data_IF_879025935010
#
_entry.id   IF_879025935010
#
_cell.length_a   1.000
_cell.length_b   1.000
_cell.length_c   1.000
_cell.angle_alpha   90.00
_cell.angle_beta   90.00
_cell.angle_gamma   90.00
#
_symmetry.space_group_name_H-M   'P 1'
#
loop_
_entity.id
_entity.type
_entity.pdbx_description
1 polymer ?
#
# COMPACT_ATOMS: atom_id res chain seq x y z
N UNK A 1 -3.00 61.40 -31.18
CA UNK A 1 -2.42 59.82 -31.54
C UNK A 1 -3.31 59.16 -30.24
N UNK A 2 -4.31 58.66 -30.61
CA UNK A 2 -4.73 57.95 -29.63
C UNK A 2 -6.01 56.97 -30.11
N UNK A 3 -6.37 56.42 -31.29
CA UNK A 3 -6.81 55.33 -31.94
C UNK A 3 -6.30 54.18 -31.94
N UNK A 4 -4.16 54.75 -32.53
CA UNK A 4 -4.00 53.06 -32.56
C UNK A 4 -3.33 52.41 -31.22
N UNK A 5 -3.91 53.51 -30.01
CA UNK A 5 -3.67 52.56 -28.95
C UNK A 5 -5.09 51.88 -28.55
N UNK A 6 -6.12 52.48 -28.78
CA UNK A 6 -7.25 51.68 -28.40
C UNK A 6 -7.32 50.54 -29.59
N UNK A 7 -6.85 50.54 -30.69
CA UNK A 7 -7.17 49.51 -31.65
C UNK A 7 -6.10 48.06 -31.05
N UNK A 8 -5.01 48.35 -30.59
CA UNK A 8 -4.21 47.32 -29.84
C UNK A 8 -4.98 46.89 -28.47
N UNK A 9 -5.97 47.38 -27.53
CA UNK A 9 -6.10 46.80 -26.42
C UNK A 9 -7.28 45.91 -27.05
N UNK A 10 -8.08 46.58 -27.66
CA UNK A 10 -8.79 45.20 -28.22
C UNK A 10 -8.54 44.32 -29.09
N UNK A 11 -7.32 44.32 -29.57
CA UNK A 11 -7.09 43.23 -30.22
C UNK A 11 -5.99 42.32 -29.05
N UNK A 12 -5.31 42.81 -27.99
CA UNK A 12 -4.99 41.93 -26.91
C UNK A 12 -6.25 41.36 -26.20
N UNK A 13 -7.40 41.72 -25.69
CA UNK A 13 -8.33 41.45 -25.12
C UNK A 13 -8.97 40.57 -25.99
N UNK A 14 -9.10 40.65 -27.28
CA UNK A 14 -10.03 39.23 -28.05
C UNK A 14 -9.10 38.00 -28.06
N UNK A 15 -7.56 38.28 -28.32
CA UNK A 15 -6.53 36.94 -27.85
C UNK A 15 -7.35 36.22 -26.62
N UNK A 16 -6.96 36.78 -25.48
CA UNK A 16 -7.27 36.57 -24.20
C UNK A 16 -8.75 35.71 -24.01
N UNK A 17 -9.81 36.48 -24.51
CA UNK A 17 -10.98 36.10 -24.21
C UNK A 17 -10.75 34.44 -25.29
N UNK A 18 -10.20 34.62 -26.42
CA UNK A 18 -10.36 33.28 -27.37
C UNK A 18 -8.86 31.73 -26.39
N UNK A 19 -8.36 32.26 -25.98
CA UNK A 19 -7.37 31.10 -25.18
C UNK A 19 -8.46 31.21 -23.97
N UNK A 20 -8.99 31.91 -23.38
CA UNK A 20 -9.67 31.02 -22.00
C UNK A 20 -11.18 30.50 -22.49
N UNK A 21 -11.46 30.56 -23.35
CA UNK A 21 -12.65 29.61 -24.33
C UNK A 21 -12.03 28.52 -24.96
N UNK A 22 -10.85 28.96 -25.55
CA UNK A 22 -10.09 27.63 -26.04
C UNK A 22 -9.89 26.88 -24.70
N UNK A 23 -9.17 27.21 -23.59
CA UNK A 23 -8.86 26.63 -22.08
C UNK A 23 -10.23 25.47 -21.70
N UNK A 24 -11.32 26.35 -21.82
CA UNK A 24 -12.35 25.85 -21.31
C UNK A 24 -13.09 24.66 -22.22
N UNK A 25 -12.55 24.38 -23.52
CA UNK A 25 -13.04 23.33 -24.59
C UNK A 25 -12.00 22.19 -24.44
N UNK A 26 -10.51 22.53 -24.06
CA UNK A 26 -9.59 21.65 -23.90
C UNK A 26 -8.86 21.28 -22.09
N UNK A 27 -9.33 22.10 -21.29
CA UNK A 27 -9.83 21.67 -19.86
C UNK A 27 -10.58 20.08 -20.03
N UNK A 28 -9.68 19.23 -20.54
CA UNK A 28 -10.01 18.31 -19.77
C UNK A 28 -9.79 18.08 -17.84
N UNK A 29 -10.75 17.80 -17.19
CA UNK A 29 -10.43 17.88 -15.80
C UNK A 29 -9.68 16.79 -15.91
N UNK A 30 -8.47 16.64 -15.14
CA UNK A 30 -8.04 15.32 -14.55
C UNK A 30 -8.65 14.41 -13.95
N UNK A 31 -8.75 13.34 -14.80
CA UNK A 31 -9.47 12.26 -14.46
C UNK A 31 -9.42 12.12 -13.15
N UNK A 32 -10.20 12.47 -12.09
CA UNK A 32 -9.84 11.40 -10.87
C UNK A 32 -9.34 10.45 -11.04
N UNK A 33 -8.58 9.81 -10.01
CA UNK A 33 -7.98 8.20 -10.27
C UNK A 33 -9.23 7.55 -10.23
N UNK A 34 -9.54 6.50 -11.26
CA UNK A 34 -10.43 6.27 -11.64
C UNK A 34 -10.83 5.16 -10.30
N UNK A 35 -11.92 4.86 -8.85
CA UNK A 35 -12.35 4.31 -8.09
C UNK A 35 -12.65 3.02 -8.76
N UNK A 36 -11.97 2.03 -8.04
CA UNK A 36 -12.72 0.74 -8.48
C UNK A 36 -13.80 0.58 -9.27
N UNK A 37 -13.90 0.27 -10.54
CA UNK A 37 -14.95 -0.02 -11.41
C UNK A 37 -15.98 -0.29 -10.21
N UNK A 38 -17.46 0.27 -10.83
CA UNK A 38 -18.43 -0.50 -10.78
C UNK A 38 -18.77 -1.85 -11.52
N UNK A 39 -17.78 -2.89 -11.39
CA UNK A 39 -17.93 -4.24 -12.19
C UNK A 39 -18.56 -4.88 -10.97
N UNK A 40 -20.18 -5.11 -11.46
CA UNK A 40 -21.28 -5.84 -10.53
C UNK A 40 -20.90 -7.12 -10.24
N UNK A 41 -20.43 -7.03 -9.56
CA UNK A 41 -20.39 -8.10 -8.34
C UNK A 41 -21.02 -7.91 -7.54
N UNK A 42 -22.49 -8.55 -7.42
CA UNK A 42 -23.41 -8.44 -6.21
C UNK A 42 -22.69 -9.55 -5.34
N UNK A 43 -21.53 -9.30 -4.60
CA UNK A 43 -21.28 -10.02 -3.75
C UNK A 43 -22.35 -10.28 -2.42
N UNK A 44 -22.98 -10.77 -3.23
CA UNK A 44 -23.75 -11.76 -1.80
C UNK A 44 -22.53 -11.53 -0.45
N UNK A 45 -23.22 -10.59 0.55
CA UNK A 45 -22.94 -10.95 2.30
C UNK A 45 -22.54 -11.96 1.89
N UNK A 46 -21.58 -13.17 1.92
CA UNK A 46 -21.25 -13.72 2.37
C UNK A 46 -20.59 -12.93 3.86
N UNK A 47 -21.18 -13.71 5.08
CA UNK A 47 -21.68 -12.95 6.12
C UNK A 47 -20.24 -14.12 6.90
N UNK A 48 -18.85 -13.35 7.09
CA UNK A 48 -17.40 -13.69 7.63
C UNK A 48 -17.75 -13.73 8.63
N UNK A 49 -17.28 -14.80 9.09
CA UNK A 49 -17.85 -14.78 10.83
C UNK A 49 -16.00 -14.40 11.67
N UNK A 50 -15.32 -14.73 10.68
CA UNK A 50 -13.80 -14.24 11.38
C UNK A 50 -12.79 -13.11 10.40
N UNK A 51 -12.15 -12.32 10.52
CA UNK A 51 -11.17 -11.52 9.66
C UNK A 51 -10.69 -12.81 8.94
N UNK A 52 -10.10 -12.40 7.31
CA UNK A 52 -8.86 -13.04 7.11
C UNK A 52 -7.98 -11.99 6.63
N UNK A 53 -6.51 -12.65 6.78
CA UNK A 53 -5.85 -12.19 6.72
C UNK A 53 -4.78 -13.00 5.26
N UNK A 54 -4.39 -11.81 4.05
CA UNK A 54 -3.74 -12.55 2.85
C UNK A 54 -2.16 -11.69 3.06
N UNK A 55 -1.21 -12.62 2.88
CA UNK A 55 -0.20 -12.13 2.81
C UNK A 55 0.82 -12.61 1.90
N UNK A 56 1.92 -12.11 1.40
CA UNK A 56 2.93 -13.25 0.10
C UNK A 56 3.44 -14.03 0.82
N UNK A 57 3.49 -15.32 0.86
CA UNK A 57 4.44 -16.13 1.53
C UNK A 57 5.71 -15.78 0.54
N UNK A 58 6.39 -15.22 0.09
CA UNK A 58 7.62 -15.24 -0.63
C UNK A 58 7.94 -13.59 -1.29
N UNK A 59 9.12 -12.86 -0.89
CA UNK A 59 9.52 -11.66 -1.73
C UNK A 59 11.03 -11.97 -2.14
N UNK A 60 11.24 -12.05 -3.84
CA UNK A 60 11.80 -12.07 -4.34
C UNK A 60 13.04 -10.69 -5.00
N UNK A 61 14.39 -10.39 -4.17
CA UNK A 61 15.03 -9.09 -4.83
C UNK A 61 16.53 -9.56 -5.65
N UNK A 62 17.01 -8.50 -5.91
CA UNK A 62 18.90 -8.77 -5.52
C UNK A 62 18.96 -7.85 -4.35
N UNK A 63 19.98 -7.72 -3.75
CA UNK A 63 21.09 -6.87 -2.91
C UNK A 63 21.30 -5.92 -3.83
N UNK A 64 20.48 -4.80 -2.60
CA UNK A 64 20.25 -3.01 -2.72
C UNK A 64 19.19 -2.62 -3.40
N UNK A 65 18.29 -3.46 -3.56
CA UNK A 65 16.65 -3.52 -4.41
C UNK A 65 15.46 -3.08 -3.20
N UNK A 66 14.86 -2.27 -3.57
CA UNK A 66 13.37 -2.59 -2.89
C UNK A 66 12.45 -3.72 -3.81
N UNK A 67 11.53 -3.57 -3.37
CA UNK A 67 10.32 -4.51 -3.51
C UNK A 67 9.37 -4.40 -2.22
N UNK A 68 8.07 -4.18 -3.07
CA UNK A 68 6.94 -3.85 -2.60
C UNK A 68 5.67 -4.84 -2.74
N UNK A 69 4.90 -5.13 -1.80
CA UNK A 69 3.76 -6.16 -1.74
C UNK A 69 2.81 -5.92 -1.02
N UNK A 70 1.20 -6.58 -1.63
CA UNK A 70 0.50 -6.00 -0.90
C UNK A 70 0.04 -6.99 0.38
N UNK A 71 -0.53 -6.73 1.32
CA UNK A 71 -1.04 -7.27 2.39
C UNK A 71 -2.43 -7.01 2.53
N UNK A 72 -3.35 -8.13 2.42
CA UNK A 72 -5.09 -7.61 2.20
C UNK A 72 -5.49 -8.01 3.60
N UNK A 73 -5.91 -7.25 4.49
CA UNK A 73 -6.92 -7.66 5.62
C UNK A 73 -8.59 -7.55 5.14
N UNK A 74 -9.43 -8.75 5.05
CA UNK A 74 -10.70 -8.60 5.12
C UNK A 74 -11.31 -9.16 6.37
N UNK A 75 -12.42 -7.81 7.01
CA UNK A 75 -12.97 -8.17 8.28
C UNK A 75 -14.07 -8.67 8.19
N UNK A 76 -14.87 -9.52 9.22
CA UNK A 76 -16.11 -10.15 9.13
C UNK A 76 -17.20 -8.83 10.01
N UNK A 77 -18.22 -9.87 10.30
CA UNK A 77 -19.63 -8.90 10.94
C UNK A 77 -18.88 -8.08 12.42
N UNK A 78 -18.38 -8.52 12.88
CA UNK A 78 -17.69 -7.73 14.29
C UNK A 78 -16.20 -7.12 13.96
N UNK A 79 -15.63 -6.92 12.77
CA UNK A 79 -14.66 -6.35 12.79
C UNK A 79 -13.57 -6.38 14.00
N UNK A 80 -12.12 -6.37 13.53
CA UNK A 80 -10.94 -6.42 14.99
C UNK A 80 -10.95 -5.42 15.50
N UNK A 81 -11.26 -4.39 15.40
CA UNK A 81 -11.17 -2.92 16.44
C UNK A 81 -9.70 -2.53 15.90
N UNK A 82 -8.87 -2.33 16.68
CA UNK A 82 -7.40 -1.83 16.66
C UNK A 82 -6.75 -2.99 15.74
N UNK A 83 -5.99 -2.72 14.73
CA UNK A 83 -5.08 -3.86 14.16
C UNK A 83 -3.98 -3.05 14.54
N UNK A 84 -2.66 -4.36 14.69
CA UNK A 84 -1.06 -4.22 14.72
C UNK A 84 -0.48 -5.30 13.80
N UNK A 85 0.26 -4.70 13.04
CA UNK A 85 1.47 -5.46 12.21
C UNK A 85 2.67 -5.65 12.69
N UNK A 86 3.16 -7.09 13.20
CA UNK A 86 4.57 -7.09 13.55
C UNK A 86 5.60 -7.81 12.63
N UNK A 87 6.67 -7.88 12.86
CA UNK A 87 7.66 -8.98 11.85
C UNK A 87 8.67 -9.24 12.89
N UNK A 88 8.64 -10.38 12.87
CA UNK A 88 9.94 -11.24 13.61
C UNK A 88 10.65 -12.05 12.87
N UNK A 89 12.19 -12.26 13.22
CA UNK A 89 13.19 -13.22 12.76
C UNK A 89 12.93 -14.74 13.12
N UNK A 90 13.02 -15.36 12.19
CA UNK A 90 13.04 -16.86 12.25
C UNK A 90 13.25 -17.46 13.63
N UNK A 91 12.55 -17.98 14.82
CA UNK A 91 13.46 -18.79 15.62
C UNK A 91 13.93 -20.22 15.01
N UNK A 92 14.44 -20.24 15.58
CA UNK A 92 15.36 -22.15 14.87
C UNK A 92 14.37 -23.37 15.98
N UNK A 93 14.07 -23.77 14.84
CA UNK A 93 13.09 -25.07 16.10
C UNK A 93 14.19 -25.86 17.05
N UNK A 94 13.95 -25.59 18.19
CA UNK A 94 14.47 -25.77 19.90
C UNK A 94 14.93 -24.31 20.27
N UNK A 95 13.98 -24.25 21.35
CA UNK A 95 14.35 -23.25 21.81
C UNK A 95 15.67 -22.33 21.93
N UNK A 96 15.91 -21.57 21.14
CA UNK A 96 17.56 -21.09 21.58
C UNK A 96 17.14 -20.18 22.86
N UNK A 97 17.87 -20.03 23.20
CA UNK A 97 18.60 -18.73 24.52
C UNK A 97 18.45 -17.79 24.10
N UNK A 98 19.03 -17.61 22.74
CA UNK A 98 18.95 -16.09 21.69
C UNK A 98 18.04 -15.94 21.18
N UNK A 99 17.57 -14.81 20.76
CA UNK A 99 16.42 -14.16 19.85
C UNK A 99 17.46 -14.39 18.57
N UNK A 100 17.24 -14.63 17.78
CA UNK A 100 17.54 -14.49 15.99
C UNK A 100 18.18 -13.32 15.90
N UNK A 101 19.17 -12.60 15.43
CA UNK A 101 19.72 -11.64 15.36
C UNK A 101 18.98 -11.06 13.83
N UNK A 102 18.31 -9.67 13.59
CA UNK A 102 17.82 -9.04 12.46
C UNK A 102 18.87 -9.68 11.67
N UNK A 103 18.88 -9.54 10.24
CA UNK A 103 20.33 -9.96 9.13
C UNK A 103 20.38 -8.16 8.63
N UNK A 104 21.90 -7.44 8.88
CA UNK A 104 22.32 -6.60 8.71
C UNK A 104 22.05 -6.25 7.38
N UNK A 105 21.64 -5.17 6.80
CA UNK A 105 21.59 -4.40 5.46
C UNK A 105 19.71 -5.00 4.85
N UNK A 106 19.04 -5.57 5.59
CA UNK A 106 17.79 -5.92 5.02
C UNK A 106 16.94 -5.24 6.35
N UNK A 107 15.96 -4.86 5.85
CA UNK A 107 14.88 -3.96 6.47
C UNK A 107 13.58 -4.36 5.81
N UNK A 108 12.25 -4.62 6.74
CA UNK A 108 11.33 -4.89 6.70
C UNK A 108 10.25 -3.97 6.89
N UNK A 109 8.88 -3.13 6.34
CA UNK A 109 7.83 -2.63 6.87
C UNK A 109 6.87 -2.61 6.63
N UNK A 110 6.00 -2.33 7.14
CA UNK A 110 4.36 -2.36 6.67
C UNK A 110 3.59 -1.28 7.24
N UNK A 111 2.82 -0.25 5.79
CA UNK A 111 2.78 0.74 6.59
C UNK A 111 1.11 0.66 5.44
N UNK A 112 -0.20 0.77 5.93
CA UNK A 112 0.29 1.61 7.42
C UNK A 112 0.18 -0.09 8.11
N UNK A 113 1.17 0.22 9.18
CA UNK A 113 1.35 -0.70 10.81
C UNK A 113 0.04 -0.99 11.62
N UNK A 114 -0.38 0.70 11.91
CA UNK A 114 -1.25 0.55 13.05
C UNK A 114 -2.67 1.27 12.40
N UNK A 115 -4.03 0.47 12.49
CA UNK A 115 -5.07 1.32 11.54
C UNK A 115 -6.33 0.30 12.69
N UNK A 116 -7.55 1.15 12.56
CA UNK A 116 -9.00 0.74 12.88
C UNK A 116 -9.41 0.55 11.91
N UNK A 117 -9.39 -1.11 12.11
CA UNK A 117 -10.76 -1.86 11.07
C UNK A 117 -12.02 -1.88 11.79
N UNK A 118 -12.68 -1.48 10.95
CA UNK A 118 -14.06 -1.66 10.78
C UNK A 118 -15.20 -2.92 10.19
N UNK A 119 -16.31 -3.37 10.93
CA UNK A 119 -16.98 -4.72 10.47
C UNK A 119 -16.86 -4.71 8.75
N UNK A 120 -16.71 -6.08 7.98
CA UNK A 120 -17.54 -5.61 6.59
C UNK A 120 -16.34 -5.06 5.63
N UNK A 121 -15.27 -4.16 5.71
CA UNK A 121 -14.27 -3.72 4.76
C UNK A 121 -13.41 -4.29 4.76
N UNK A 122 -12.65 -3.75 3.89
CA UNK A 122 -11.38 -4.27 3.21
C UNK A 122 -10.10 -3.22 3.18
N UNK A 123 -9.07 -3.84 4.02
CA UNK A 123 -7.71 -3.03 4.36
C UNK A 123 -6.52 -3.45 3.30
N UNK A 124 -5.74 -2.81 3.08
CA UNK A 124 -4.68 -3.30 2.21
C UNK A 124 -3.13 -1.76 2.70
N UNK A 125 -2.32 -2.50 3.30
CA UNK A 125 -1.28 -2.41 3.65
C UNK A 125 0.00 -2.48 2.60
N UNK A 126 0.86 -2.27 2.41
CA UNK A 126 1.84 -2.13 1.59
C UNK A 126 3.52 -2.68 2.49
N UNK A 127 3.62 -3.67 2.28
CA UNK A 127 5.17 -4.34 2.67
C UNK A 127 5.97 -3.90 1.86
N UNK A 128 7.05 -3.49 2.60
CA UNK A 128 8.17 -2.95 1.48
C UNK A 128 9.39 -3.47 2.39
N UNK A 129 10.40 -4.49 1.66
CA UNK A 129 11.77 -5.21 2.08
C UNK A 129 12.57 -4.46 1.10
N UNK A 130 13.51 -3.93 2.28
CA UNK A 130 14.73 -3.23 1.47
C UNK A 130 16.02 -3.58 1.40
N UNK A 131 17.02 -3.71 0.57
CA UNK A 131 18.25 -4.50 0.82
C UNK A 131 19.13 -3.70 0.66
N UNK A 132 20.09 -3.71 1.56
CA UNK A 132 22.01 -2.95 0.92
C UNK A 132 22.39 -3.58 0.18
N UNK A 133 23.05 -3.23 -1.13
CA UNK A 133 24.03 -3.96 -2.06
C UNK A 133 25.02 -4.47 -0.96
N UNK A 134 25.78 -5.06 0.30
CA UNK A 134 25.85 -5.59 0.84
C UNK A 134 25.94 -6.83 1.55
N UNK A 135 24.27 -6.89 1.44
CA UNK A 135 23.35 -8.58 2.24
C UNK A 135 24.06 -9.61 1.32
N UNK A 136 23.86 -10.67 1.85
CA UNK A 136 24.40 -11.85 1.50
C UNK A 136 23.48 -12.41 0.69
N UNK A 137 23.57 -12.74 -0.44
CA UNK A 137 22.74 -13.93 -0.93
C UNK A 137 22.03 -14.85 -0.39
N UNK A 138 20.76 -15.12 -0.28
CA UNK A 138 19.82 -16.33 0.33
C UNK A 138 18.60 -16.40 0.77
N UNK A 139 18.21 -17.24 1.66
CA UNK A 139 16.87 -17.04 2.36
C UNK A 139 16.98 -16.35 3.46
N UNK A 140 16.17 -15.53 4.01
CA UNK A 140 16.01 -14.98 4.94
C UNK A 140 14.45 -15.09 5.71
N UNK A 141 14.14 -15.74 6.52
CA UNK A 141 12.83 -16.35 6.85
C UNK A 141 12.55 -15.67 8.18
N UNK A 142 11.06 -14.90 7.86
CA UNK A 142 10.30 -13.86 8.98
C UNK A 142 8.64 -14.36 9.37
N UNK A 143 8.55 -14.02 10.51
CA UNK A 143 7.13 -13.96 11.37
C UNK A 143 6.52 -12.52 11.23
N UNK A 144 5.47 -12.71 10.04
CA UNK A 144 4.51 -11.80 9.84
C UNK A 144 3.01 -12.08 11.31
N UNK A 145 2.85 -10.98 12.22
CA UNK A 145 2.30 -11.35 12.94
C UNK A 145 0.76 -10.12 12.89
N UNK A 146 -0.13 -10.67 13.15
CA UNK A 146 -1.43 -9.81 13.07
C UNK A 146 -1.72 -9.94 14.51
N UNK A 147 -1.80 -8.97 15.39
CA UNK A 147 -3.19 -8.47 16.41
C UNK A 147 -3.95 -7.57 16.36
N UNK A 148 -5.24 -8.16 16.88
CA UNK A 148 -6.44 -7.60 16.92
C UNK A 148 -6.65 -7.58 17.81
N UNK A 149 -7.22 -6.26 18.46
CA UNK A 149 -8.32 -6.07 19.47
C UNK A 149 -9.28 -6.99 19.55
N UNK A 150 -9.44 -7.44 20.53
CA UNK A 150 -10.89 -8.63 21.30
C UNK A 150 -11.07 -10.05 20.23
N UNK A 151 -10.09 -10.44 19.26
CA UNK A 151 -10.57 -11.71 18.56
C UNK A 151 -9.84 -12.70 18.40
N UNK A 152 -8.47 -12.10 18.13
CA UNK A 152 -7.65 -13.52 17.85
C UNK A 152 -6.58 -12.70 17.64
N UNK A 153 -4.71 -13.36 17.25
CA UNK A 153 -3.69 -13.10 16.69
C UNK A 153 -3.49 -13.92 15.32
N UNK A 154 -3.17 -13.63 14.06
CA UNK A 154 -3.27 -14.17 13.07
C UNK A 154 -1.76 -14.46 12.49
N UNK A 155 -1.24 -14.58 11.19
CA UNK A 155 0.46 -14.53 11.06
C UNK A 155 0.25 -15.81 10.03
N UNK A 156 1.52 -15.80 9.32
CA UNK A 156 1.97 -15.82 8.22
C UNK A 156 3.78 -16.34 8.45
N UNK A 157 3.99 -17.12 7.28
CA UNK A 157 5.53 -16.75 7.38
C UNK A 157 5.80 -16.04 5.96
N UNK A 158 7.23 -15.33 6.08
CA UNK A 158 7.50 -14.60 4.81
C UNK A 158 9.39 -15.20 4.33
N UNK A 159 9.21 -15.37 3.34
CA UNK A 159 10.65 -15.62 3.07
C UNK A 159 11.00 -14.85 2.04
N UNK A 160 12.05 -14.10 2.79
CA UNK A 160 12.81 -12.87 1.69
C UNK A 160 13.66 -13.68 0.78
N UNK A 161 13.88 -13.70 -0.60
CA UNK A 161 15.08 -14.39 -1.54
C UNK A 161 15.78 -13.15 -2.26
N UNK A 162 17.31 -13.07 -1.25
CA UNK A 162 18.71 -12.04 -2.13
C UNK A 162 18.63 -13.02 -3.31
N UNK A 163 18.93 -12.81 -4.79
CA UNK A 163 19.25 -12.96 -5.80
C UNK A 163 20.80 -12.24 -6.09
#
# INVERSE_FOLDING_TARGET
MKKNHLIWILTGLTVIILIAVAALWFYEPAQAPEGPGTDSYTQRLVHLPSSQLFQPSTVGLKAGETAEENITLRTGGEGPGMVHYSVSPRVKAGYPTEEPSWPDGLNISIEPSDFMAYPNETYISTLTVTTTPDLLQGEYVFRLGSHFEGVETGGGWLTVVVN
#
